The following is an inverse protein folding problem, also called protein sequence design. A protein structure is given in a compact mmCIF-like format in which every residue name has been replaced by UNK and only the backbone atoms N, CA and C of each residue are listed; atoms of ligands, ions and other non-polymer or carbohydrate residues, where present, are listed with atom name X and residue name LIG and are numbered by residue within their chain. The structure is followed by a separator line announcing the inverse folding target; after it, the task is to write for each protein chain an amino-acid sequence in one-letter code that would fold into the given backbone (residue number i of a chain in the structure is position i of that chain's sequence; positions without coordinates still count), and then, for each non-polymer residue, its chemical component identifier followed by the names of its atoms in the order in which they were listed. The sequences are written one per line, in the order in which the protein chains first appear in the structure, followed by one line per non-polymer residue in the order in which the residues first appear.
data_IF_165248005714
#
_entry.id   IF_165248005714
#
_cell.length_a   1.000
_cell.length_b   1.000
_cell.length_c   1.000
_cell.angle_alpha   90.00
_cell.angle_beta   90.00
_cell.angle_gamma   90.00
#
_symmetry.space_group_name_H-M   'P 1'
#
loop_
_entity.id
_entity.type
_entity.pdbx_description
1 polymer ?
#
# COMPACT_ATOMS: atom_id res chain seq x y z
N UNK A 1 -70.21 26.95 15.40
CA UNK A 1 -70.97 26.14 14.75
C UNK A 1 -70.00 25.03 13.86
N UNK A 2 -69.77 24.21 14.87
CA UNK A 2 -68.36 22.84 14.27
C UNK A 2 -68.54 21.09 14.49
N UNK A 3 -69.95 21.12 14.87
CA UNK A 3 -70.53 19.90 15.51
C UNK A 3 -70.70 19.35 14.26
N UNK A 4 -71.02 19.56 13.23
CA UNK A 4 -71.35 19.33 11.73
C UNK A 4 -70.73 18.38 11.16
N UNK A 5 -70.16 17.19 10.33
CA UNK A 5 -69.72 16.87 9.51
C UNK A 5 -69.41 17.48 8.17
N UNK A 6 -68.21 17.84 7.46
CA UNK A 6 -68.29 18.37 6.14
C UNK A 6 -69.65 18.50 5.24
N UNK A 7 -69.86 16.82 5.08
CA UNK A 7 -71.03 16.54 4.19
C UNK A 7 -72.32 17.07 4.68
N UNK A 8 -72.61 17.22 5.89
CA UNK A 8 -73.65 17.56 6.57
C UNK A 8 -73.67 19.34 6.72
N UNK A 9 -72.76 19.88 6.74
CA UNK A 9 -72.35 20.99 6.68
C UNK A 9 -72.77 21.68 5.11
N UNK A 10 -72.69 20.51 4.47
CA UNK A 10 -72.70 21.67 2.74
C UNK A 10 -74.58 21.24 2.67
N UNK A 11 -74.98 20.31 3.04
CA UNK A 11 -76.15 20.13 2.89
C UNK A 11 -77.00 21.32 3.37
N UNK A 12 -76.60 21.59 4.75
CA UNK A 12 -77.38 23.20 5.28
C UNK A 12 -77.52 24.04 4.33
N UNK A 13 -75.76 24.18 4.58
CA UNK A 13 -75.57 25.60 3.55
C UNK A 13 -76.08 25.80 2.24
N UNK A 14 -76.09 24.86 1.41
CA UNK A 14 -77.36 25.12 0.05
C UNK A 14 -78.56 24.51 0.58
N UNK A 15 -78.85 24.01 1.63
CA UNK A 15 -80.42 23.90 1.77
C UNK A 15 -80.93 22.96 0.77
N UNK A 16 -80.41 21.75 0.63
CA UNK A 16 -80.52 20.76 -0.47
C UNK A 16 -81.30 20.43 -0.42
N UNK A 17 -82.44 20.03 0.44
CA UNK A 17 -83.44 19.24 0.32
C UNK A 17 -84.88 20.12 0.04
N UNK A 18 -84.83 21.78 0.34
CA UNK A 18 -85.88 22.75 0.09
C UNK A 18 -85.09 22.81 -1.56
N UNK A 19 -84.22 23.36 -1.87
CA UNK A 19 -83.36 23.69 -3.12
C UNK A 19 -83.95 22.64 -3.90
N UNK A 20 -84.06 21.07 -3.89
CA UNK A 20 -84.25 19.82 -4.42
C UNK A 20 -85.34 19.98 -4.56
N UNK A 21 -86.74 19.82 -3.91
CA UNK A 21 -88.08 20.77 -4.10
C UNK A 21 -88.40 21.38 -5.07
N UNK A 22 -88.25 22.46 -5.00
CA UNK A 22 -88.32 23.68 -5.96
C UNK A 22 -87.89 23.18 -7.22
N UNK A 23 -86.50 22.78 -7.23
CA UNK A 23 -86.03 22.59 -8.78
C UNK A 23 -86.74 21.39 -9.47
N UNK A 24 -87.15 20.37 -8.47
CA UNK A 24 -88.53 18.87 -8.75
C UNK A 24 -89.82 20.28 -9.16
N UNK A 25 -90.23 21.29 -8.78
CA UNK A 25 -91.15 21.31 -8.73
C UNK A 25 -90.90 22.79 -10.36
N UNK A 26 -89.94 23.18 -10.35
CA UNK A 26 -89.51 23.79 -11.41
C UNK A 26 -89.68 23.20 -12.40
N UNK A 27 -89.17 21.95 -12.51
CA UNK A 27 -88.86 20.90 -13.82
C UNK A 27 -90.60 20.29 -14.23
N UNK A 28 -91.12 19.80 -13.49
CA UNK A 28 -92.34 19.73 -13.63
C UNK A 28 -93.51 20.59 -14.59
N UNK A 29 -93.17 22.47 -14.00
CA UNK A 29 -93.83 23.14 -14.00
C UNK A 29 -93.22 23.43 -15.77
N UNK A 30 -92.52 22.93 -15.96
CA UNK A 30 -92.00 23.37 -17.52
C UNK A 30 -92.01 22.19 -18.71
N UNK A 31 -92.53 20.76 -17.90
CA UNK A 31 -92.52 19.34 -18.63
C UNK A 31 -93.76 19.59 -19.61
N UNK A 32 -94.62 20.52 -19.89
CA UNK A 32 -95.67 20.89 -20.62
C UNK A 32 -95.36 21.18 -22.20
N UNK A 33 -93.76 21.69 -22.21
CA UNK A 33 -93.43 22.67 -23.15
C UNK A 33 -92.75 21.55 -23.37
N UNK A 34 -93.13 20.56 -24.78
CA UNK A 34 -92.75 19.82 -25.21
C UNK A 34 -92.69 20.07 -26.89
N UNK A 35 -92.93 20.94 -27.31
CA UNK A 35 -93.36 21.30 -28.98
C UNK A 35 -92.41 22.60 -29.40
N UNK A 36 -91.98 23.30 -30.52
CA UNK A 36 -91.79 24.75 -30.62
C UNK A 36 -92.96 25.74 -30.62
N UNK A 37 -92.53 26.85 -30.06
CA UNK A 37 -93.76 27.61 -30.28
C UNK A 37 -93.63 28.26 -31.47
N UNK A 38 -95.30 28.82 -31.76
CA UNK A 38 -95.74 28.36 -33.02
C UNK A 38 -95.79 29.85 -33.26
N UNK A 39 -96.01 30.78 -31.87
CA UNK A 39 -96.35 32.42 -32.11
C UNK A 39 -95.32 33.02 -31.18
N UNK A 40 -95.90 34.21 -30.76
CA UNK A 40 -94.82 34.77 -30.13
C UNK A 40 -94.94 34.41 -28.42
N UNK A 41 -96.51 34.32 -28.16
CA UNK A 41 -96.51 34.01 -26.52
C UNK A 41 -95.81 32.88 -26.38
N UNK A 42 -95.99 31.84 -27.00
CA UNK A 42 -94.98 30.39 -26.65
C UNK A 42 -93.62 30.85 -26.15
N UNK A 43 -92.77 31.56 -27.74
CA UNK A 43 -92.13 32.26 -27.37
C UNK A 43 -91.31 32.74 -25.84
N UNK A 44 -92.00 34.00 -25.85
CA UNK A 44 -91.85 34.17 -24.39
C UNK A 44 -91.96 33.65 -23.22
N UNK A 45 -93.17 32.29 -22.96
CA UNK A 45 -92.79 31.31 -22.00
C UNK A 45 -91.84 30.49 -22.15
N UNK A 46 -91.13 29.87 -23.18
CA UNK A 46 -90.00 29.34 -24.13
C UNK A 46 -88.88 29.83 -22.38
N UNK A 47 -88.97 30.83 -23.06
CA UNK A 47 -87.62 31.89 -23.09
C UNK A 47 -87.50 32.18 -21.14
N UNK A 48 -88.82 32.94 -20.50
CA UNK A 48 -88.95 32.95 -19.63
C UNK A 48 -88.65 31.60 -18.52
N UNK A 49 -89.56 30.50 -18.93
CA UNK A 49 -88.92 29.05 -18.29
C UNK A 49 -87.42 28.62 -18.34
N UNK A 50 -86.50 29.51 -19.81
CA UNK A 50 -85.15 29.21 -19.71
C UNK A 50 -84.31 29.67 -19.08
N UNK A 51 -84.86 30.99 -18.39
CA UNK A 51 -84.62 32.09 -17.51
C UNK A 51 -84.16 31.62 -16.20
N UNK A 52 -85.66 31.20 -15.32
CA UNK A 52 -85.85 30.32 -14.19
C UNK A 52 -84.95 29.76 -14.14
N UNK A 53 -84.56 28.50 -14.85
CA UNK A 53 -84.20 27.57 -14.66
C UNK A 53 -82.28 27.84 -14.72
N UNK A 54 -82.23 28.74 -15.80
CA UNK A 54 -80.59 29.74 -15.50
C UNK A 54 -80.28 30.42 -14.32
N UNK A 55 -81.22 31.25 -13.59
CA UNK A 55 -81.85 31.75 -12.69
C UNK A 55 -80.89 30.47 -11.16
N UNK A 56 -81.87 29.79 -11.28
CA UNK A 56 -81.50 28.96 -10.44
C UNK A 56 -80.38 28.00 -10.34
N UNK A 57 -80.01 27.61 -11.30
CA UNK A 57 -78.43 27.50 -11.81
C UNK A 57 -77.15 28.37 -10.96
N UNK A 58 -77.66 29.57 -11.30
CA UNK A 58 -76.62 30.61 -10.89
C UNK A 58 -76.78 30.71 -9.67
N UNK A 59 -78.11 30.39 -8.57
CA UNK A 59 -78.09 31.12 -7.49
C UNK A 59 -77.47 29.57 -6.64
N UNK A 60 -77.66 28.70 -6.62
CA UNK A 60 -76.82 27.25 -6.77
C UNK A 60 -75.30 27.80 -6.29
N UNK A 61 -75.03 28.06 -7.29
CA UNK A 61 -73.39 28.30 -7.65
C UNK A 61 -73.30 29.57 -7.23
N UNK A 62 -73.80 30.53 -6.61
CA UNK A 62 -73.58 31.77 -5.93
C UNK A 62 -73.33 31.18 -4.36
N UNK A 63 -74.34 30.49 -3.99
CA UNK A 63 -74.47 29.56 -2.54
C UNK A 63 -73.25 28.90 -2.42
N UNK A 64 -72.94 28.05 -3.34
CA UNK A 64 -71.89 26.87 -3.14
C UNK A 64 -70.58 27.65 -2.81
N UNK A 65 -70.35 29.19 -3.64
CA UNK A 65 -69.13 29.93 -3.59
C UNK A 65 -69.34 30.40 -2.44
N UNK A 66 -70.11 31.05 -1.69
CA UNK A 66 -70.72 31.50 -0.47
C UNK A 66 -70.09 30.66 1.06
N UNK A 67 -70.53 30.17 0.75
CA UNK A 67 -70.64 28.90 1.51
C UNK A 67 -69.02 27.87 1.57
N UNK A 68 -67.98 28.25 0.93
CA UNK A 68 -66.72 27.64 0.89
C UNK A 68 -65.69 28.96 1.18
N UNK A 69 -65.93 30.48 0.83
CA UNK A 69 -65.00 31.47 0.79
C UNK A 69 -64.47 31.10 2.06
N UNK A 70 -65.01 31.17 3.38
CA UNK A 70 -64.61 31.14 4.44
C UNK A 70 -63.70 30.10 5.22
N UNK A 71 -63.90 29.12 4.45
CA UNK A 71 -62.58 27.80 4.68
C UNK A 71 -61.77 27.86 4.11
N UNK A 72 -61.91 28.83 2.38
CA UNK A 72 -60.37 29.02 1.91
C UNK A 72 -59.77 30.11 2.52
N UNK A 73 -60.18 30.75 3.01
CA UNK A 73 -59.86 32.26 3.71
C UNK A 73 -59.33 31.18 4.82
N UNK A 74 -60.12 30.75 5.81
CA UNK A 74 -59.10 30.27 7.11
C UNK A 74 -57.66 28.89 6.57
N UNK A 75 -58.26 28.16 5.18
CA UNK A 75 -57.01 27.44 5.43
C UNK A 75 -55.51 28.38 4.65
N UNK A 76 -56.21 29.08 3.72
CA UNK A 76 -54.96 30.63 3.32
C UNK A 76 -54.22 30.85 5.08
N UNK A 77 -55.07 31.37 5.95
CA UNK A 77 -54.44 31.70 7.05
C UNK A 77 -53.49 30.85 7.81
N UNK A 78 -54.26 29.86 7.83
CA UNK A 78 -53.56 28.43 8.77
C UNK A 78 -51.47 28.44 7.92
N UNK A 79 -51.83 28.57 6.51
CA UNK A 79 -50.89 28.23 6.23
C UNK A 79 -49.93 29.52 5.87
N UNK A 80 -50.15 30.77 6.30
CA UNK A 80 -49.32 31.90 6.34
C UNK A 80 -48.93 31.61 7.82
N UNK A 81 -49.49 31.71 8.84
CA UNK A 81 -48.89 31.62 9.91
C UNK A 81 -48.10 30.55 10.15
N UNK A 82 -48.49 29.43 9.80
CA UNK A 82 -47.42 28.06 9.76
C UNK A 82 -46.36 28.14 8.95
N UNK A 83 -46.41 29.20 8.03
CA UNK A 83 -44.96 29.64 7.28
C UNK A 83 -44.32 30.82 8.25
N UNK A 84 -45.11 31.98 8.94
CA UNK A 84 -44.33 32.63 9.54
C UNK A 84 -43.61 31.73 11.09
N UNK A 85 -44.22 31.17 11.53
CA UNK A 85 -43.76 30.14 12.61
C UNK A 85 -42.21 29.19 11.93
N UNK A 86 -42.41 28.76 11.12
CA UNK A 86 -41.37 27.68 10.42
C UNK A 86 -40.30 28.83 10.24
N UNK A 87 -40.31 30.17 9.68
CA UNK A 87 -39.21 31.02 9.39
C UNK A 87 -38.63 31.73 10.28
N UNK A 88 -39.34 31.57 11.49
CA UNK A 88 -38.88 32.42 12.84
C UNK A 88 -37.98 31.03 13.41
N UNK A 89 -38.17 29.98 13.63
CA UNK A 89 -37.48 28.74 13.85
C UNK A 89 -36.32 28.68 12.93
N UNK A 90 -36.38 28.58 11.55
CA UNK A 90 -35.44 28.27 10.84
C UNK A 90 -33.78 29.27 10.93
N UNK A 91 -34.33 30.83 11.18
CA UNK A 91 -33.29 31.14 11.72
C UNK A 91 -32.68 31.04 12.55
N UNK A 92 -32.94 30.50 14.01
CA UNK A 92 -32.75 30.44 15.33
C UNK A 92 -31.51 28.74 14.63
N UNK A 93 -32.05 27.65 14.15
CA UNK A 93 -31.69 27.09 13.65
C UNK A 93 -30.51 27.26 12.60
N UNK A 94 -30.25 27.90 11.66
CA UNK A 94 -29.34 28.12 10.98
C UNK A 94 -28.19 29.12 11.95
N UNK A 95 -28.74 30.25 13.27
CA UNK A 95 -27.67 30.14 14.11
C UNK A 95 -26.93 29.03 14.68
N UNK A 96 -27.60 28.57 15.43
CA UNK A 96 -27.44 27.30 16.11
C UNK A 96 -26.11 26.53 15.08
N UNK A 97 -27.14 26.15 14.04
CA UNK A 97 -25.79 24.77 12.82
C UNK A 97 -24.44 25.65 13.05
N UNK A 98 -24.52 27.23 12.52
CA UNK A 98 -22.64 28.11 12.40
C UNK A 98 -22.38 28.08 13.48
N UNK A 99 -23.12 27.68 15.13
CA UNK A 99 -22.41 27.71 16.01
C UNK A 99 -21.61 26.43 16.44
N UNK A 100 -22.23 25.22 16.25
CA UNK A 100 -21.94 24.74 16.48
C UNK A 100 -20.33 23.91 15.27
N UNK A 101 -20.64 24.36 14.04
CA UNK A 101 -19.84 24.09 12.76
C UNK A 101 -18.73 25.47 13.21
N UNK A 102 -18.68 26.55 13.67
CA UNK A 102 -17.81 27.02 13.75
C UNK A 102 -16.91 26.33 14.86
N UNK A 103 -17.35 26.08 16.04
CA UNK A 103 -16.54 24.92 17.02
C UNK A 103 -16.22 23.63 16.61
N UNK A 104 -16.60 22.93 15.94
CA UNK A 104 -15.94 22.08 15.87
C UNK A 104 -14.86 22.19 14.47
N UNK A 105 -14.84 22.83 13.85
CA UNK A 105 -13.73 23.63 12.60
C UNK A 105 -12.50 24.26 13.96
N UNK A 106 -13.35 24.92 15.02
CA UNK A 106 -12.17 25.44 15.36
C UNK A 106 -11.12 24.34 16.64
N UNK A 107 -11.65 23.64 16.91
CA UNK A 107 -11.38 21.94 17.34
C UNK A 107 -10.55 21.41 16.46
N UNK A 108 -10.55 21.18 15.57
CA UNK A 108 -10.60 20.15 14.26
C UNK A 108 -9.11 20.96 13.77
N UNK A 109 -8.90 22.33 13.99
CA UNK A 109 -7.84 23.58 13.74
C UNK A 109 -6.94 22.82 14.69
N UNK A 110 -7.21 23.66 15.84
CA UNK A 110 -6.34 23.04 16.91
C UNK A 110 -5.57 21.70 17.07
N UNK A 111 -6.19 20.52 17.28
CA UNK A 111 -6.00 19.07 16.91
C UNK A 111 -4.92 18.95 15.59
N UNK A 112 -5.16 19.27 14.27
CA UNK A 112 -4.02 19.62 13.34
C UNK A 112 -2.96 20.23 13.26
N UNK A 113 -2.81 21.17 13.89
CA UNK A 113 -2.04 22.02 14.59
C UNK A 113 -0.97 21.39 15.74
N UNK A 114 -1.48 21.05 16.85
CA UNK A 114 -1.38 19.70 17.73
C UNK A 114 -0.65 18.63 16.87
N UNK A 115 -1.03 18.50 15.91
CA UNK A 115 -0.50 17.10 15.18
C UNK A 115 0.91 17.42 14.41
N UNK A 116 0.63 18.25 13.92
CA UNK A 116 1.38 19.36 12.78
C UNK A 116 3.04 19.19 13.39
N UNK A 117 2.67 19.75 14.92
CA UNK A 117 4.29 20.37 15.67
C UNK A 117 4.76 18.93 16.08
N UNK A 118 3.54 17.82 16.60
CA UNK A 118 4.59 16.49 17.15
C UNK A 118 4.97 16.03 16.33
N UNK A 119 4.42 15.91 14.95
CA UNK A 119 5.23 15.29 13.00
C UNK A 119 6.45 16.21 13.91
N UNK A 120 6.44 17.14 13.29
CA UNK A 120 7.51 18.01 13.48
C UNK A 120 8.72 17.56 14.29
N UNK A 121 8.09 17.57 15.80
CA UNK A 121 9.43 17.46 16.69
C UNK A 121 9.98 16.11 16.37
N UNK A 122 8.87 14.62 16.39
CA UNK A 122 9.17 13.52 15.69
C UNK A 122 10.38 13.20 14.58
N UNK A 123 10.34 14.24 13.79
CA UNK A 123 10.66 14.36 12.31
C UNK A 123 11.93 15.14 12.28
N UNK A 124 12.23 15.84 13.34
CA UNK A 124 13.63 16.08 14.11
C UNK A 124 14.23 15.63 14.60
N UNK A 125 13.81 14.87 15.45
CA UNK A 125 14.20 13.70 16.43
C UNK A 125 15.17 12.77 15.35
N UNK A 126 14.34 12.36 14.54
CA UNK A 126 14.62 10.73 14.01
C UNK A 126 15.45 11.53 12.70
N UNK A 127 15.22 12.83 12.32
CA UNK A 127 16.62 13.32 11.18
C UNK A 127 17.87 13.59 11.82
N UNK A 128 17.96 14.01 13.55
CA UNK A 128 19.40 13.62 14.24
C UNK A 128 20.08 12.00 14.46
N UNK A 129 18.95 11.34 14.67
CA UNK A 129 19.17 9.38 14.83
C UNK A 129 19.75 9.45 13.44
N UNK A 130 18.51 9.30 12.35
CA UNK A 130 19.69 9.42 10.72
C UNK A 130 20.99 9.83 10.64
N UNK A 131 21.44 11.13 10.85
CA UNK A 131 22.58 11.51 10.97
C UNK A 131 23.53 10.83 11.21
N UNK A 132 23.28 10.74 12.75
CA UNK A 132 24.13 9.24 13.63
C UNK A 132 24.73 8.19 12.66
N UNK A 133 23.50 7.10 11.82
CA UNK A 133 23.73 6.13 11.31
C UNK A 133 24.30 6.47 10.21
N UNK A 134 24.23 7.51 9.43
CA UNK A 134 24.86 8.27 8.04
C UNK A 134 26.34 8.44 8.59
N UNK A 135 26.63 8.50 9.76
CA UNK A 135 28.27 8.86 9.87
C UNK A 135 29.17 8.34 9.51
N UNK A 136 28.92 6.96 9.56
CA UNK A 136 30.37 5.61 8.90
C UNK A 136 29.83 5.86 7.39
N UNK A 137 29.05 6.22 6.62
CA UNK A 137 28.86 6.48 4.95
C UNK A 137 29.72 7.74 5.03
N UNK A 138 29.33 8.57 5.60
CA UNK A 138 30.30 10.08 5.11
C UNK A 138 31.82 9.66 5.16
N UNK A 139 32.06 9.28 6.53
CA UNK A 139 33.40 8.85 6.45
C UNK A 139 34.28 7.55 6.10
N UNK A 140 33.24 7.06 5.15
CA UNK A 140 34.22 5.75 3.83
C UNK A 140 35.12 5.87 3.49
N UNK A 141 35.79 7.22 3.55
CA UNK A 141 37.29 7.91 2.63
C UNK A 141 38.06 8.40 3.66
N UNK A 142 37.55 8.64 4.33
CA UNK A 142 38.87 9.31 5.62
C UNK A 142 39.82 8.09 6.04
N UNK A 143 40.91 8.99 6.53
CA UNK A 143 42.13 8.75 6.46
C UNK A 143 41.86 7.93 8.79
N UNK A 144 43.20 7.14 9.01
CA UNK A 144 43.25 7.04 10.38
C UNK A 144 42.63 7.42 11.53
N UNK A 145 43.64 8.83 11.40
CA UNK A 145 43.44 10.09 12.23
C UNK A 145 41.94 10.97 12.23
N UNK A 146 41.78 11.11 10.94
CA UNK A 146 40.53 11.66 11.06
C UNK A 146 38.80 10.72 11.57
N UNK A 147 39.01 9.49 11.31
CA UNK A 147 38.04 8.56 12.00
C UNK A 147 38.58 7.93 13.77
N UNK A 148 39.49 8.40 13.80
CA UNK A 148 39.82 7.95 15.13
C UNK A 148 38.94 9.46 15.91
N UNK A 149 39.80 10.54 15.14
CA UNK A 149 38.79 11.72 16.01
C UNK A 149 37.19 11.68 15.86
N UNK A 150 36.95 10.99 14.88
CA UNK A 150 35.14 11.09 14.19
C UNK A 150 34.69 10.46 15.81
N UNK A 151 35.51 8.68 16.23
CA UNK A 151 35.22 8.15 16.66
C UNK A 151 34.94 8.54 18.15
N UNK A 152 35.94 9.59 18.64
CA UNK A 152 36.12 10.36 19.86
C UNK A 152 34.78 11.37 20.31
N UNK A 153 34.35 11.93 18.85
CA UNK A 153 33.38 12.93 18.93
C UNK A 153 32.19 11.99 19.55
N UNK A 154 31.95 11.09 19.09
CA UNK A 154 30.64 10.23 18.66
C UNK A 154 30.66 9.54 20.03
N UNK A 155 31.88 8.69 20.93
CA UNK A 155 31.48 8.57 22.00
C UNK A 155 31.21 9.65 22.66
N UNK A 156 31.97 10.81 22.81
CA UNK A 156 31.41 11.84 23.45
C UNK A 156 30.08 12.57 23.66
N UNK A 157 29.55 12.13 22.29
CA UNK A 157 28.47 12.47 22.20
C UNK A 157 27.09 11.82 23.21
N UNK A 158 26.51 12.79 23.85
CA UNK A 158 25.87 12.20 25.17
C UNK A 158 24.30 12.53 24.57
N UNK A 159 23.22 11.32 24.61
CA UNK A 159 21.90 11.20 24.29
C UNK A 159 21.57 11.28 25.64
N UNK A 160 20.52 12.30 25.49
CA UNK A 160 19.54 13.32 26.44
C UNK A 160 18.45 13.09 26.11
N UNK A 161 17.61 13.34 27.78
CA UNK A 161 16.51 13.03 27.41
C UNK A 161 15.38 14.44 26.54
N UNK A 162 16.30 15.48 26.77
CA UNK A 162 16.04 16.68 26.11
C UNK A 162 15.62 16.69 24.97
N UNK A 163 17.34 16.30 24.24
CA UNK A 163 17.10 16.14 22.42
C UNK A 163 16.89 14.67 22.13
N UNK A 164 16.24 13.69 22.25
CA UNK A 164 15.50 12.63 21.87
C UNK A 164 14.28 12.31 22.65
N UNK A 165 13.77 12.73 23.81
CA UNK A 165 12.70 12.41 24.48
C UNK A 165 12.83 11.23 24.43
N UNK A 166 11.75 10.37 23.71
CA UNK A 166 11.33 9.34 23.96
C UNK A 166 12.02 8.08 23.00
N UNK A 167 12.74 8.63 22.05
CA UNK A 167 14.00 8.08 21.21
C UNK A 167 14.93 7.52 21.42
N UNK A 168 15.58 7.86 22.22
CA UNK A 168 16.42 7.78 23.32
C UNK A 168 17.52 6.03 23.06
N UNK A 169 16.18 5.36 23.49
CA UNK A 169 17.03 3.79 23.10
C UNK A 169 17.31 3.41 21.76
N UNK A 170 16.09 4.30 20.77
CA UNK A 170 16.60 4.05 19.46
C UNK A 170 18.07 4.88 19.19
N UNK A 171 18.43 6.08 19.59
CA UNK A 171 19.28 7.20 19.30
C UNK A 171 20.71 6.28 19.90
N UNK A 172 20.60 5.42 21.19
CA UNK A 172 22.19 4.85 21.39
C UNK A 172 22.02 3.59 20.94
N UNK A 173 21.52 3.23 20.17
CA UNK A 173 21.53 1.98 19.46
C UNK A 173 22.14 2.20 17.98
N UNK A 174 21.47 3.41 17.57
CA UNK A 174 22.07 4.16 16.50
C UNK A 174 23.53 4.76 16.71
N UNK A 175 23.63 5.11 17.41
CA UNK A 175 25.22 5.51 17.80
C UNK A 175 26.13 4.27 18.42
N UNK A 176 26.13 3.26 18.89
CA UNK A 176 26.86 2.25 19.09
C UNK A 176 26.91 1.21 17.96
N UNK A 177 25.91 1.18 17.26
CA UNK A 177 26.01 0.96 15.58
C UNK A 177 27.06 1.42 15.05
N UNK A 178 27.05 2.81 14.79
CA UNK A 178 28.07 3.70 13.87
C UNK A 178 29.43 3.59 14.90
N UNK A 179 29.53 3.45 16.03
CA UNK A 179 30.90 3.41 16.49
C UNK A 179 31.31 2.19 16.12
N UNK A 180 30.55 0.81 15.96
CA UNK A 180 31.08 -0.46 15.42
C UNK A 180 31.76 0.03 14.50
N UNK A 181 30.56 0.63 13.38
CA UNK A 181 30.94 0.39 12.03
C UNK A 181 32.63 1.15 12.02
N UNK A 182 32.52 2.89 12.51
CA UNK A 182 33.84 3.34 12.51
C UNK A 182 34.70 2.35 12.67
N UNK A 183 34.89 1.94 14.02
CA UNK A 183 35.90 0.86 14.80
C UNK A 183 36.53 0.02 13.71
N UNK A 184 35.48 -0.46 13.18
CA UNK A 184 36.01 -1.59 12.06
C UNK A 184 37.12 -0.93 10.98
N UNK A 185 36.24 0.60 10.48
CA UNK A 185 37.12 1.41 8.87
C UNK A 185 38.16 1.79 9.54
N UNK A 186 38.39 2.60 10.92
CA UNK A 186 39.68 2.84 11.22
C UNK A 186 40.25 2.07 11.87
N UNK A 187 40.48 0.66 12.55
CA UNK A 187 41.52 -0.34 11.98
C UNK A 187 41.61 -0.84 10.45
N UNK A 188 40.76 -0.70 9.68
CA UNK A 188 41.38 -0.95 8.11
C UNK A 188 42.21 -0.02 7.42
N UNK A 189 41.73 1.39 7.99
CA UNK A 189 42.66 2.46 7.29
C UNK A 189 44.02 2.19 8.57
N UNK A 190 43.93 2.09 9.31
CA UNK A 190 45.42 2.27 9.83
C UNK A 190 45.91 1.23 9.46
N UNK A 191 45.84 -0.15 9.07
CA UNK A 191 46.63 -1.58 8.69
C UNK A 191 46.93 -0.76 7.44
N UNK A 192 46.17 -0.42 6.33
CA UNK A 192 46.74 0.64 5.36
C UNK A 192 48.02 1.42 5.09
N UNK A 193 47.58 2.54 6.28
CA UNK A 193 48.44 3.43 6.28
C UNK A 193 49.67 2.59 7.05
N UNK A 194 49.95 1.74 8.08
CA UNK A 194 50.90 1.32 7.93
C UNK A 194 51.57 0.84 7.11
N UNK A 195 50.80 0.06 6.32
CA UNK A 195 51.50 -1.24 5.06
C UNK A 195 52.37 -0.25 4.09
N UNK A 196 51.83 0.81 3.68
CA UNK A 196 51.98 1.90 2.95
C UNK A 196 53.67 2.58 3.23
N UNK A 197 53.66 2.67 4.81
CA UNK A 197 54.50 3.17 4.81
C UNK A 197 55.84 2.32 5.82
N UNK A 198 55.67 1.20 5.64
CA UNK A 198 56.51 -0.31 5.47
C UNK A 198 56.98 -0.29 4.20
N UNK A 199 55.97 -0.32 3.53
CA UNK A 199 56.38 -0.40 1.67
C UNK A 199 57.12 0.89 1.32
N UNK A 200 56.92 1.78 1.56
CA UNK A 200 57.99 3.53 1.28
C UNK A 200 59.30 2.94 1.97
N UNK A 201 59.37 2.26 3.21
CA UNK A 201 60.41 2.28 4.14
C UNK A 201 61.42 1.43 3.51
N UNK A 202 60.82 -0.06 2.75
CA UNK A 202 61.24 -0.73 2.01
C UNK A 202 62.03 -0.49 0.55
N UNK A 203 61.24 0.08 0.12
CA UNK A 203 61.45 0.93 -1.27
C UNK A 203 62.54 1.80 -1.20
N UNK A 204 63.14 2.14 0.21
CA UNK A 204 63.97 3.48 0.79
C UNK A 204 65.09 2.67 0.52
N UNK A 205 65.23 1.51 1.38
CA UNK A 205 65.94 0.86 1.82
C UNK A 205 66.40 -0.15 0.66
N UNK A 206 65.48 -0.69 -0.36
CA UNK A 206 66.04 -1.12 -1.46
C UNK A 206 66.94 -0.18 -2.53
N UNK A 207 66.35 0.92 -2.79
CA UNK A 207 67.04 2.11 -3.35
C UNK A 207 68.43 2.08 -3.21
N UNK A 208 68.48 2.52 -1.26
CA UNK A 208 70.05 2.40 -0.61
C UNK A 208 70.81 1.22 -0.93
N UNK A 209 70.55 -0.11 -0.94
CA UNK A 209 71.19 -1.18 -1.33
C UNK A 209 71.58 -1.21 -2.62
N UNK A 210 70.91 -0.75 -3.68
CA UNK A 210 71.02 -0.88 -5.21
C UNK A 210 72.14 0.17 -5.68
N UNK A 211 71.93 1.68 -4.87
CA UNK A 211 73.01 2.73 -4.93
C UNK A 211 74.78 2.36 -4.25
N UNK A 212 74.28 1.49 -3.20
CA UNK A 212 75.47 0.98 -2.67
C UNK A 212 76.50 -0.29 -3.49
N UNK A 213 75.34 -1.20 -3.78
CA UNK A 213 76.22 -2.60 -4.95
C UNK A 213 77.00 -1.68 -6.21
N UNK A 214 75.96 -0.42 -6.69
CA UNK A 214 76.70 0.18 -7.78
C UNK A 214 78.05 0.71 -7.30
N UNK A 215 78.08 1.11 -6.08
CA UNK A 215 79.45 2.04 -5.80
C UNK A 215 80.15 1.07 -5.51
N UNK A 216 80.53 -0.52 -4.94
CA UNK A 216 80.82 -1.67 -4.81
C UNK A 216 81.47 -2.32 -6.33
N UNK A 217 80.19 -2.27 -6.80
CA UNK A 217 80.83 -2.53 -8.62
C UNK A 217 81.94 -1.69 -8.96
N UNK A 218 81.57 -0.54 -9.04
CA UNK A 218 82.61 0.48 -9.66
C UNK A 218 83.56 0.56 -9.12
N UNK A 219 83.89 0.74 -7.77
CA UNK A 219 85.33 0.28 -7.15
C UNK A 219 85.96 -1.12 -7.06
N UNK A 220 85.10 -2.28 -7.71
CA UNK A 220 85.27 -3.30 -8.49
C UNK A 220 86.18 -3.23 -9.86
N UNK A 221 85.27 -2.63 -10.82
CA UNK A 221 85.70 -2.17 -11.55
C UNK A 221 87.01 -1.41 -11.80
N UNK A 222 87.00 -0.43 -11.03
CA UNK A 222 88.55 0.23 -10.91
C UNK A 222 89.79 -0.51 -10.15
N UNK A 223 89.15 -1.08 -9.39
CA UNK A 223 90.30 -2.34 -8.71
C UNK A 223 90.80 -3.53 -9.96
N UNK A 224 90.08 -3.75 -10.87
CA UNK A 224 90.45 -4.95 -11.98
C UNK A 224 91.07 -4.34 -12.71
N UNK A 225 90.46 -2.56 -13.26
CA UNK A 225 90.94 -2.38 -14.61
C UNK A 225 92.15 -1.45 -13.60
N UNK A 226 92.66 -1.42 -12.49
CA UNK A 226 93.98 -1.31 -11.74
C UNK A 226 95.11 -2.39 -11.80
N UNK A 227 94.59 -3.36 -11.73
CA UNK A 227 95.16 -4.62 -11.62
C UNK A 227 95.43 -5.39 -12.91
N UNK A 228 94.67 -5.26 -14.24
CA UNK A 228 95.13 -5.19 -15.22
C UNK A 228 95.75 -4.61 -16.26
N UNK A 229 95.60 -3.17 -15.58
CA UNK A 229 97.28 -1.66 -15.90
C UNK A 229 98.31 -2.43 -14.84
N UNK A 230 98.53 -2.92 -13.88
CA UNK A 230 99.65 -3.51 -13.15
C UNK A 230 100.15 -4.72 -14.12
N UNK A 231 99.53 -5.73 -14.26
CA UNK A 231 99.89 -6.68 -14.98
C UNK A 231 100.38 -6.55 -16.34
N UNK A 232 99.89 -5.66 -17.18
CA UNK A 232 100.19 -5.06 -18.14
C UNK A 232 101.32 -4.46 -18.33
N UNK A 233 101.80 -3.69 -17.86
CA UNK A 233 103.09 -2.79 -17.03
C UNK A 233 104.25 -4.31 -16.50
N UNK A 234 103.40 -5.30 -15.84
CA UNK A 234 104.37 -6.64 -15.46
C UNK A 234 104.52 -7.36 -16.88
N UNK A 235 103.71 -7.62 -17.61
CA UNK A 235 103.96 -8.36 -18.28
C UNK A 235 104.99 -7.52 -19.31
N UNK A 236 104.48 -6.53 -19.68
CA UNK A 236 105.57 -5.06 -20.87
C UNK A 236 106.80 -5.56 -20.38
N UNK A 237 107.11 -5.14 -18.73
CA UNK A 237 108.97 -5.30 -18.56
C UNK A 237 109.17 -7.01 -18.69
N UNK A 238 108.20 -7.87 -18.56
CA UNK A 238 108.37 -9.43 -18.97
C UNK A 238 108.80 -9.86 -20.56
N UNK A 239 107.79 -9.04 -21.06
CA UNK A 239 108.07 -8.55 -22.78
C UNK A 239 109.40 -8.38 -23.08
N UNK A 240 109.79 -6.80 -22.59
CA UNK A 240 110.82 -6.23 -22.74
C UNK A 240 112.25 -7.38 -21.92
N UNK A 241 112.08 -8.44 -20.96
CA UNK A 241 113.46 -9.28 -20.41
C UNK A 241 113.51 -10.36 -21.85
N UNK A 242 111.98 -11.10 -21.87
CA UNK A 242 112.02 -12.44 -23.49
C UNK A 242 112.28 -11.36 -25.00
N UNK A 243 111.99 -10.17 -25.20
CA UNK A 243 113.10 -9.88 -26.23
C UNK A 243 114.44 -9.46 -26.08
N UNK A 244 115.03 -9.68 -24.86
CA UNK A 244 116.59 -10.16 -24.56
C UNK A 244 117.57 -11.19 -24.56
N UNK A 245 116.12 -12.32 -24.48
CA UNK A 245 116.00 -13.48 -24.62
C UNK A 245 115.38 -14.81 -25.49
N UNK A 246 115.21 -13.88 -26.70
CA UNK A 246 114.53 -14.45 -28.11
C UNK A 246 115.95 -14.54 -28.99
N UNK A 247 116.66 -15.35 -28.66
CA UNK A 247 118.65 -15.30 -29.41
C UNK A 247 117.96 -17.26 -29.29
N UNK A 248 117.87 -17.85 -29.12
CA UNK A 248 118.03 -19.34 -29.17
C UNK A 248 117.53 -20.36 -29.88
N UNK A 249 117.08 -20.76 -30.57
CA UNK A 249 115.53 -21.94 -30.92
C UNK A 249 116.36 -23.45 -30.30
N UNK A 250 115.44 -25.08 -30.16
CA UNK A 250 114.39 -24.66 -31.13
C UNK A 250 113.17 -26.11 -30.70
N UNK A 251 112.84 -26.53 -31.90
CA UNK A 251 111.26 -27.59 -32.31
C UNK A 251 111.43 -28.80 -31.76
N UNK A 252 110.61 -29.52 -30.69
CA UNK A 252 110.61 -30.93 -30.96
C UNK A 252 109.26 -31.20 -30.58
N UNK A 253 108.88 -31.99 -31.19
CA UNK A 253 107.72 -33.53 -31.23
C UNK A 253 106.44 -33.22 -30.41
N UNK A 254 105.11 -33.35 -30.78
CA UNK A 254 104.31 -34.74 -30.74
C UNK A 254 103.94 -35.32 -29.38
N UNK A 255 103.25 -36.09 -28.96
CA UNK A 255 101.57 -36.29 -30.45
C UNK A 255 100.69 -36.84 -29.24
N UNK A 256 99.76 -37.43 -29.62
CA UNK A 256 98.22 -37.09 -29.24
C UNK A 256 97.35 -37.95 -28.11
N UNK A 257 95.98 -37.57 -27.68
CA UNK A 257 95.29 -38.82 -26.96
C UNK A 257 94.03 -37.96 -27.08
N UNK A 258 92.91 -39.06 -27.88
CA UNK A 258 91.88 -39.47 -27.67
C UNK A 258 90.51 -38.34 -27.72
N UNK A 259 90.25 -37.81 -29.57
CA UNK A 259 88.95 -38.65 -29.30
C UNK A 259 87.97 -39.37 -28.55
N UNK A 260 86.97 -39.05 -28.12
CA UNK A 260 85.76 -39.71 -27.87
C UNK A 260 84.44 -39.14 -28.55
N UNK A 261 83.92 -39.74 -29.20
CA UNK A 261 83.00 -39.63 -30.60
C UNK A 261 81.82 -40.32 -29.59
N UNK A 262 80.69 -40.54 -29.34
CA UNK A 262 79.78 -41.02 -29.34
C UNK A 262 78.95 -39.87 -28.29
N UNK A 263 77.72 -39.60 -28.35
CA UNK A 263 76.26 -40.21 -29.66
C UNK A 263 74.80 -39.12 -29.55
N UNK A 264 74.33 -39.06 -30.21
CA UNK A 264 72.84 -38.27 -30.34
C UNK A 264 72.60 -39.75 -29.80
N UNK A 265 71.65 -39.22 -28.36
CA UNK A 265 70.84 -39.89 -28.28
C UNK A 265 69.22 -39.05 -28.43
N UNK A 266 68.71 -39.14 -29.56
CA UNK A 266 67.28 -38.97 -29.94
C UNK A 266 66.41 -39.69 -28.88
N UNK A 267 65.73 -39.91 -28.17
CA UNK A 267 64.25 -40.61 -27.33
C UNK A 267 63.93 -39.63 -26.49
N UNK A 268 62.56 -39.25 -26.38
CA UNK A 268 61.54 -39.82 -26.94
C UNK A 268 60.97 -41.16 -26.36
N UNK A 269 60.55 -41.06 -25.24
CA UNK A 269 60.35 -41.88 -24.28
C UNK A 269 59.03 -41.57 -23.00
N UNK A 270 58.57 -40.69 -23.58
CA UNK A 270 57.30 -40.57 -22.31
C UNK A 270 56.52 -41.89 -22.24
N UNK A 271 56.18 -42.33 -21.37
CA UNK A 271 55.33 -43.34 -21.02
C UNK A 271 53.99 -42.49 -20.79
N UNK A 272 52.85 -42.65 -21.14
CA UNK A 272 51.41 -41.93 -21.08
C UNK A 272 50.84 -41.38 -19.93
N UNK A 273 51.59 -42.57 -18.96
CA UNK A 273 51.49 -42.83 -17.13
C UNK A 273 52.36 -41.60 -16.21
N UNK A 274 53.18 -40.80 -16.81
CA UNK A 274 53.60 -39.79 -16.06
C UNK A 274 54.24 -39.85 -14.85
N UNK A 275 54.98 -41.42 -14.81
CA UNK A 275 56.16 -41.88 -13.48
C UNK A 275 57.95 -42.06 -14.08
N UNK A 276 58.64 -41.14 -13.54
CA UNK A 276 59.87 -41.28 -13.31
C UNK A 276 60.58 -42.89 -13.10
N UNK A 277 60.90 -43.04 -14.40
CA UNK A 277 61.65 -44.69 -13.97
C UNK A 277 63.06 -44.85 -13.36
N UNK A 278 63.63 -43.73 -12.83
CA UNK A 278 65.08 -43.86 -11.68
C UNK A 278 64.56 -43.40 -10.20
N UNK A 279 63.49 -42.86 -10.14
CA UNK A 279 63.53 -42.60 -8.43
C UNK A 279 61.96 -42.85 -8.22
N UNK A 280 60.85 -43.24 -8.80
CA UNK A 280 59.78 -43.96 -8.62
C UNK A 280 59.37 -42.72 -7.33
N UNK A 281 59.08 -41.38 -7.75
CA UNK A 281 58.29 -40.31 -7.29
C UNK A 281 57.86 -39.96 -7.97
N UNK A 282 56.62 -38.82 -7.41
CA UNK A 282 55.58 -37.88 -8.00
C UNK A 282 56.23 -36.63 -8.10
N UNK A 283 56.34 -36.27 -8.93
CA UNK A 283 57.79 -35.09 -9.46
C UNK A 283 56.75 -34.05 -9.66
N UNK A 284 55.92 -32.83 -9.28
CA UNK A 284 55.33 -32.10 -9.97
C UNK A 284 55.87 -31.03 -10.12
N UNK A 285 56.21 -30.59 -11.69
CA UNK A 285 56.89 -29.35 -11.97
C UNK A 285 55.57 -28.28 -11.95
N UNK A 286 55.91 -27.40 -12.22
CA UNK A 286 55.08 -26.41 -13.30
C UNK A 286 54.93 -25.34 -13.86
N UNK A 287 54.03 -25.27 -14.74
CA UNK A 287 54.22 -24.22 -15.83
C UNK A 287 52.80 -23.81 -15.76
N UNK A 288 52.61 -22.02 -16.19
CA UNK A 288 51.64 -21.24 -16.18
C UNK A 288 51.69 -21.28 -18.31
N UNK A 289 50.34 -20.90 -18.31
CA UNK A 289 49.86 -20.52 -19.60
C UNK A 289 48.20 -20.50 -19.77
N UNK A 290 47.13 -19.74 -20.16
CA UNK A 290 45.96 -19.66 -20.86
C UNK A 290 44.96 -21.10 -21.05
N UNK A 291 43.73 -21.18 -20.04
CA UNK A 291 42.95 -21.09 -20.50
C UNK A 291 41.70 -21.80 -19.19
N UNK A 292 41.28 -20.76 -18.33
CA UNK A 292 40.32 -21.41 -17.58
C UNK A 292 38.73 -20.52 -18.38
N UNK A 293 38.73 -20.86 -19.56
CA UNK A 293 37.34 -21.16 -19.91
C UNK A 293 36.87 -22.64 -19.86
N UNK A 294 35.80 -22.51 -19.30
CA UNK A 294 35.32 -23.95 -18.98
C UNK A 294 34.43 -24.14 -19.67
N UNK A 295 34.55 -26.09 -20.38
CA UNK A 295 33.63 -26.44 -21.26
C UNK A 295 33.08 -27.48 -20.34
N UNK A 296 31.94 -27.28 -20.11
CA UNK A 296 30.79 -28.22 -19.56
C UNK A 296 29.56 -27.66 -20.80
N UNK A 297 30.28 -28.69 -22.34
CA UNK A 297 29.05 -28.35 -22.89
C UNK A 297 27.73 -29.63 -23.08
N UNK A 298 26.37 -28.72 -22.48
CA UNK A 298 24.89 -29.76 -22.45
C UNK A 298 23.98 -28.36 -22.80
N UNK A 299 23.63 -28.40 -24.06
CA UNK A 299 22.53 -28.35 -24.71
C UNK A 299 22.64 -26.09 -24.87
N UNK A 300 22.90 -26.28 -26.46
CA UNK A 300 22.61 -24.70 -26.66
C UNK A 300 21.05 -25.25 -27.17
N UNK A 301 20.10 -24.30 -26.71
CA UNK A 301 18.66 -23.99 -27.53
C UNK A 301 17.75 -23.83 -26.61
N UNK A 302 17.60 -22.65 -26.40
CA UNK A 302 16.51 -22.14 -25.21
C UNK A 302 17.13 -20.36 -24.57
N UNK A 303 17.85 -19.66 -25.41
CA UNK A 303 17.76 -18.61 -24.79
C UNK A 303 17.37 -17.41 -25.90
N UNK A 304 15.75 -17.49 -26.09
CA UNK A 304 15.38 -15.96 -26.74
C UNK A 304 13.90 -16.04 -26.45
N UNK A 305 13.47 -16.10 -24.80
CA UNK A 305 11.99 -16.07 -24.50
C UNK A 305 12.26 -15.46 -23.10
N UNK A 306 12.84 -14.49 -22.25
CA UNK A 306 12.87 -14.28 -21.07
C UNK A 306 11.59 -13.31 -21.05
N UNK A 307 10.24 -13.87 -20.67
CA UNK A 307 8.96 -13.60 -21.15
C UNK A 307 8.83 -12.01 -20.21
N UNK A 308 8.01 -10.98 -20.17
CA UNK A 308 8.09 -10.20 -19.78
C UNK A 308 6.68 -10.65 -18.66
N UNK A 309 6.46 -11.67 -18.09
CA UNK A 309 5.79 -12.09 -17.08
C UNK A 309 6.37 -12.15 -15.45
N UNK A 310 7.12 -11.85 -15.08
CA UNK A 310 7.67 -12.25 -13.84
C UNK A 310 8.00 -10.91 -12.89
N UNK A 311 7.15 -9.54 -13.25
CA UNK A 311 6.98 -8.59 -12.61
C UNK A 311 5.06 -8.00 -12.39
N UNK A 312 4.87 -9.14 -12.78
CA UNK A 312 3.42 -9.26 -11.98
C UNK A 312 2.50 -9.57 -11.43
N UNK A 313 3.33 -10.63 -10.61
CA UNK A 313 2.44 -11.67 -9.91
C UNK A 313 2.20 -11.67 -8.17
N UNK A 314 2.33 -9.77 -7.61
CA UNK A 314 1.45 -10.17 -6.79
C UNK A 314 0.37 -9.59 -7.03
N UNK A 315 -0.23 -8.64 -8.22
CA UNK A 315 -1.13 -8.11 -8.64
C UNK A 315 -2.41 -9.12 -9.26
N UNK A 316 -1.66 -9.80 -10.28
CA UNK A 316 -2.39 -11.23 -10.85
C UNK A 316 -2.60 -12.16 -9.94
N UNK A 317 -2.10 -12.45 -8.83
CA UNK A 317 -2.59 -13.33 -7.31
C UNK A 317 -3.70 -12.82 -6.74
N UNK A 318 -3.36 -11.75 -6.48
CA UNK A 318 -5.13 -10.88 -5.78
C UNK A 318 -6.07 -10.75 -7.02
N UNK A 319 -5.87 -10.78 -8.06
CA UNK A 319 -7.17 -10.55 -8.75
C UNK A 319 -6.96 -11.98 -9.25
N UNK A 320 -6.83 -13.32 -9.51
CA UNK A 320 -6.91 -14.72 -9.45
C UNK A 320 -7.47 -15.02 -7.72
N UNK A 321 -6.91 -14.54 -6.87
CA UNK A 321 -7.71 -14.88 -5.37
C UNK A 321 -9.16 -14.12 -5.90
N UNK A 322 -9.35 -13.08 -6.16
CA UNK A 322 -10.55 -12.06 -6.05
C UNK A 322 -11.69 -12.93 -6.89
N UNK A 323 -10.90 -13.39 -8.38
CA UNK A 323 -12.13 -14.36 -8.88
C UNK A 323 -12.32 -15.58 -8.75
N UNK A 324 -11.50 -16.45 -7.49
CA UNK A 324 -11.38 -17.59 -7.37
C UNK A 324 -12.44 -17.39 -5.79
N UNK A 325 -12.55 -16.34 -5.60
CA UNK A 325 -14.04 -16.06 -4.05
C UNK A 325 -15.09 -15.74 -4.76
N UNK A 326 -15.18 -15.09 -6.24
CA UNK A 326 -16.18 -15.05 -6.49
C UNK A 326 -16.68 -15.89 -7.21
N UNK A 327 -16.01 -17.07 -7.66
CA UNK A 327 -17.08 -18.49 -7.77
C UNK A 327 -17.26 -19.58 -7.12
N UNK A 328 -16.78 -19.40 -5.72
CA UNK A 328 -16.71 -20.26 -4.47
C UNK A 328 -17.84 -19.52 -3.99
N UNK A 329 -18.44 -18.64 -3.94
CA UNK A 329 -19.60 -17.80 -3.58
C UNK A 329 -20.67 -17.94 -4.66
N UNK A 330 -20.79 -19.02 -5.38
CA UNK A 330 -21.70 -18.82 -6.44
C UNK A 330 -22.63 -19.68 -5.71
N UNK A 331 -23.97 -19.13 -5.55
CA UNK A 331 -25.48 -19.24 -4.78
C UNK A 331 -25.69 -20.58 -5.32
N UNK A 332 -26.41 -21.92 -5.14
CA UNK A 332 -26.46 -22.74 -5.77
C UNK A 332 -27.88 -22.47 -6.21
N UNK A 333 -28.23 -22.93 -7.93
CA UNK A 333 -29.45 -22.99 -8.45
C UNK A 333 -31.02 -23.38 -7.49
N UNK A 334 -31.46 -22.07 -8.23
CA UNK A 334 -32.93 -22.45 -7.03
C UNK A 334 -33.73 -23.53 -7.64
N UNK A 335 -34.03 -24.04 -6.45
CA UNK A 335 -34.80 -25.23 -5.92
C UNK A 335 -36.34 -25.29 -6.90
N UNK A 336 -36.79 -26.18 -7.83
CA UNK A 336 -37.81 -26.04 -8.14
C UNK A 336 -39.18 -26.02 -7.53
N UNK A 337 -39.78 -25.15 -7.94
CA UNK A 337 -41.39 -24.92 -7.02
C UNK A 337 -41.66 -26.18 -6.60
N UNK A 338 -41.46 -27.24 -6.83
CA UNK A 338 -42.05 -28.39 -5.66
C UNK A 338 -41.69 -28.84 -4.64
N UNK A 339 -40.65 -27.85 -4.06
CA UNK A 339 -39.82 -27.97 -2.97
C UNK A 339 -40.16 -26.98 -1.72
N UNK A 340 -41.20 -26.33 -2.10
CA UNK A 340 -41.22 -25.21 -1.07
C UNK A 340 -42.90 -26.03 -0.12
N UNK A 341 -42.25 -26.31 0.56
CA UNK A 341 -43.66 -26.99 1.47
C UNK A 341 -43.65 -26.29 3.18
N UNK A 342 -44.51 -25.31 3.54
CA UNK A 342 -44.92 -24.17 4.57
C UNK A 342 -44.46 -25.51 5.71
N UNK A 343 -43.12 -25.49 6.15
CA UNK A 343 -43.08 -25.67 7.76
C UNK A 343 -43.87 -25.10 8.92
N UNK A 344 -45.16 -25.74 9.16
CA UNK A 344 -45.75 -25.23 10.58
C UNK A 344 -45.50 -26.28 11.62
N UNK A 345 -44.73 -25.54 12.70
CA UNK A 345 -45.02 -26.23 13.96
C UNK A 345 -45.79 -26.69 14.67
N UNK A 346 -45.26 -28.20 14.50
CA UNK A 346 -46.42 -29.03 15.17
C UNK A 346 -46.84 -28.37 16.85
N UNK A 347 -46.21 -28.32 17.47
CA UNK A 347 -46.28 -27.89 18.53
C UNK A 347 -47.75 -26.61 18.65
N UNK A 348 -47.85 -25.97 17.81
CA UNK A 348 -48.93 -24.81 18.13
C UNK A 348 -49.98 -25.78 17.29
N UNK A 349 -50.34 -26.48 17.15
CA UNK A 349 -51.65 -27.65 16.54
C UNK A 349 -52.22 -28.32 17.69
N UNK A 350 -51.46 -28.82 18.59
CA UNK A 350 -52.13 -29.30 19.89
C UNK A 350 -52.70 -28.32 20.59
N UNK A 351 -51.94 -27.48 20.62
CA UNK A 351 -52.51 -25.77 22.16
C UNK A 351 -54.13 -25.78 21.82
N UNK A 352 -54.39 -25.74 20.15
CA UNK A 352 -55.49 -25.06 19.75
C UNK A 352 -56.78 -26.31 20.41
N UNK A 353 -56.66 -27.66 20.85
CA UNK A 353 -57.64 -28.58 20.86
C UNK A 353 -57.96 -29.01 21.93
N UNK A 354 -57.31 -28.97 23.11
CA UNK A 354 -57.36 -29.14 24.58
C UNK A 354 -57.84 -27.51 25.19
N UNK A 355 -58.38 -26.72 24.52
CA UNK A 355 -59.21 -25.69 25.85
C UNK A 355 -60.21 -24.86 25.06
N UNK A 356 -60.87 -25.20 24.62
CA UNK A 356 -61.90 -24.27 23.33
C UNK A 356 -62.71 -23.64 23.50
N UNK A 357 -62.69 -23.51 25.31
CA UNK A 357 -63.95 -22.80 26.28
C UNK A 357 -62.75 -21.13 26.53
N UNK A 358 -61.57 -21.25 26.36
CA UNK A 358 -61.10 -20.19 27.30
C UNK A 358 -60.67 -18.87 25.89
N UNK A 359 -61.05 -19.34 24.85
CA UNK A 359 -60.96 -18.07 23.50
C UNK A 359 -62.40 -17.52 23.54
N UNK A 360 -62.66 -16.33 24.95
CA UNK A 360 -62.90 -15.48 24.44
C UNK A 360 -63.06 -14.21 23.13
N UNK A 361 -63.86 -14.20 22.12
CA UNK A 361 -63.83 -13.82 20.78
C UNK A 361 -63.67 -11.74 21.83
N UNK A 362 -63.09 -11.10 21.92
CA UNK A 362 -63.02 -9.83 22.04
C UNK A 362 -61.98 -9.20 22.64
N UNK A 363 -61.04 -10.13 23.53
CA UNK A 363 -59.92 -9.62 24.30
C UNK A 363 -58.40 -10.13 23.76
N UNK A 364 -58.32 -9.51 22.05
CA UNK A 364 -57.12 -9.64 21.59
C UNK A 364 -56.68 -8.23 22.02
N UNK A 365 -56.00 -8.19 22.90
CA UNK A 365 -55.01 -7.00 23.00
C UNK A 365 -53.97 -6.58 21.86
N UNK A 366 -54.57 -5.51 20.90
CA UNK A 366 -54.10 -5.09 19.86
C UNK A 366 -52.84 -4.82 20.23
N UNK A 367 -51.69 -5.95 20.40
CA UNK A 367 -50.36 -5.41 20.00
C UNK A 367 -50.06 -4.06 18.93
N UNK A 368 -49.76 -2.93 19.53
CA UNK A 368 -49.25 -2.40 18.62
C UNK A 368 -48.44 -2.86 16.87
N UNK A 369 -49.86 -2.33 15.88
CA UNK A 369 -49.26 -3.24 14.90
C UNK A 369 -47.88 -2.45 14.45
N UNK A 370 -46.89 -3.74 13.92
CA UNK A 370 -45.41 -3.62 14.10
C UNK A 370 -45.49 -3.07 12.88
N UNK A 371 -45.09 -1.99 12.71
CA UNK A 371 -44.68 -1.28 11.32
C UNK A 371 -43.76 -2.12 10.58
N UNK A 372 -44.61 -2.50 9.54
CA UNK A 372 -43.54 -3.51 8.77
C UNK A 372 -42.92 -2.83 7.67
N UNK A 373 -41.55 -2.86 7.81
CA UNK A 373 -40.93 -2.10 6.89
C UNK A 373 -40.94 -3.39 5.19
N UNK A 374 -40.78 -2.92 4.67
CA UNK A 374 -40.63 -4.17 3.01
C UNK A 374 -38.86 -3.59 2.51
N UNK A 375 -38.19 -4.91 2.88
CA UNK A 375 -36.88 -4.34 2.30
C UNK A 375 -36.86 -5.43 0.87
N UNK A 376 -35.71 -5.41 -0.48
CA UNK A 376 -35.59 -6.09 -1.26
C UNK A 376 -34.91 -7.14 -0.15
N UNK A 377 -34.89 -8.81 -0.94
CA UNK A 377 -34.12 -9.88 -0.73
C UNK A 377 -32.72 -9.28 -0.32
N UNK A 378 -32.10 -8.90 -1.10
CA UNK A 378 -30.50 -9.11 -1.25
C UNK A 378 -30.27 -7.36 -0.32
N UNK A 379 -30.99 -6.83 0.19
CA UNK A 379 -30.67 -5.79 1.84
C UNK A 379 -30.82 -6.80 2.64
N UNK A 380 -31.99 -7.69 2.72
CA UNK A 380 -31.93 -8.35 4.14
C UNK A 380 -30.46 -9.04 4.19
N UNK A 381 -30.37 -10.04 3.32
CA UNK A 381 -28.99 -10.93 3.00
C UNK A 381 -27.70 -10.11 3.84
N UNK A 382 -27.78 -9.06 3.00
CA UNK A 382 -26.58 -7.68 3.11
C UNK A 382 -26.58 -7.75 4.77
N UNK A 383 -27.72 -7.13 4.78
CA UNK A 383 -27.52 -6.62 6.53
C UNK A 383 -27.78 -7.95 7.72
N UNK A 384 -28.22 -9.47 7.06
CA UNK A 384 -27.73 -10.32 7.87
C UNK A 384 -26.28 -10.84 8.24
N UNK A 385 -25.78 -10.13 6.77
CA UNK A 385 -23.91 -10.87 6.97
C UNK A 385 -23.53 -9.57 7.40
N UNK A 386 -23.56 -8.32 8.00
CA UNK A 386 -23.19 -7.55 8.80
C UNK A 386 -23.83 -7.72 9.97
N UNK A 387 -25.10 -8.13 10.42
CA UNK A 387 -25.20 -8.46 11.94
C UNK A 387 -24.09 -9.39 12.29
N UNK A 388 -24.19 -10.63 11.70
CA UNK A 388 -22.79 -11.74 11.96
C UNK A 388 -21.56 -10.71 12.28
N UNK A 389 -20.81 -10.39 11.43
CA UNK A 389 -19.66 -9.46 11.83
C UNK A 389 -19.95 -8.68 12.85
N UNK A 390 -20.80 -8.21 13.04
CA UNK A 390 -20.70 -7.66 14.72
C UNK A 390 -21.05 -8.34 15.57
N UNK A 391 -21.51 -9.38 15.14
CA UNK A 391 -21.74 -10.73 16.23
C UNK A 391 -20.32 -10.88 16.45
N UNK A 392 -19.36 -11.60 15.71
CA UNK A 392 -17.75 -11.79 15.58
C UNK A 392 -17.18 -10.83 16.09
N UNK A 393 -17.37 -9.31 15.63
CA UNK A 393 -16.35 -8.32 16.29
C UNK A 393 -16.91 -7.98 18.42
N UNK A 394 -17.84 -8.16 18.28
CA UNK A 394 -18.48 -8.24 20.20
C UNK A 394 -17.54 -9.13 20.72
N UNK A 395 -18.14 -10.65 20.09
CA UNK A 395 -17.56 -11.84 20.82
C UNK A 395 -15.68 -11.71 20.78
N UNK A 396 -14.89 -11.15 19.70
CA UNK A 396 -13.61 -10.82 19.52
C UNK A 396 -13.36 -9.58 20.70
N UNK A 397 -14.06 -8.89 21.20
CA UNK A 397 -14.06 -8.18 22.33
C UNK A 397 -13.39 -7.25 21.63
N UNK A 398 -13.67 -6.33 20.15
CA UNK A 398 -12.95 -5.46 19.61
C UNK A 398 -13.34 -4.14 20.06
N UNK A 399 -12.32 -3.92 21.12
CA UNK A 399 -13.04 -2.06 21.53
C UNK A 399 -11.73 -0.95 20.55
N UNK A 400 -11.11 -1.65 19.85
CA UNK A 400 -9.81 -1.04 19.25
C UNK A 400 -9.58 -1.96 17.46
N UNK A 401 -8.46 -1.35 17.22
CA UNK A 401 -7.97 -2.13 15.53
C UNK A 401 -7.15 -3.64 16.13
N UNK A 402 -7.04 -3.56 17.67
CA UNK A 402 -6.48 -5.38 18.41
C UNK A 402 -7.56 -5.96 18.41
N UNK A 403 -7.80 -7.20 17.94
CA UNK A 403 -9.03 -8.40 17.96
C UNK A 403 -9.26 -8.58 17.08
N UNK A 404 -8.93 -7.50 15.53
CA UNK A 404 -9.92 -7.73 14.43
C UNK A 404 -9.30 -9.18 13.49
N UNK A 405 -7.78 -9.54 13.79
CA UNK A 405 -7.57 -11.20 13.23
C UNK A 405 -8.43 -11.93 13.75
N UNK A 406 -8.95 -12.06 15.04
CA UNK A 406 -9.54 -12.73 16.09
C UNK A 406 -11.25 -12.96 15.15
N UNK A 407 -11.82 -11.95 15.89
CA UNK A 407 -13.20 -11.46 14.50
C UNK A 407 -12.97 -11.95 13.27
N UNK A 408 -12.00 -11.99 12.52
CA UNK A 408 -11.99 -12.29 11.12
C UNK A 408 -11.92 -14.14 10.91
N UNK A 409 -11.48 -14.64 11.77
CA UNK A 409 -11.35 -16.09 12.21
C UNK A 409 -12.69 -16.50 12.66
N UNK A 410 -13.10 -16.15 13.71
CA UNK A 410 -14.74 -16.65 14.24
C UNK A 410 -15.25 -16.32 12.95
N UNK A 411 -15.75 -15.25 12.22
CA UNK A 411 -16.10 -15.11 11.36
C UNK A 411 -15.95 -16.14 9.66
N UNK A 412 -14.73 -16.38 9.55
CA UNK A 412 -14.63 -17.98 8.89
C UNK A 412 -14.94 -19.23 9.35
N UNK A 413 -15.19 -19.14 10.75
CA UNK A 413 -15.26 -20.57 11.41
C UNK A 413 -17.21 -20.65 11.72
N UNK A 414 -17.63 -19.77 11.24
CA UNK A 414 -19.13 -19.10 11.36
C UNK A 414 -19.79 -19.48 9.63
N UNK A 415 -19.07 -19.13 9.32
CA UNK A 415 -19.40 -19.22 7.38
C UNK A 415 -19.90 -20.52 7.39
N UNK A 416 -21.32 -21.23 6.88
CA UNK A 416 -21.11 -22.80 6.44
C UNK A 416 -20.83 -22.53 4.62
N UNK A 417 -19.91 -23.86 4.53
CA UNK A 417 -19.05 -23.71 3.39
C UNK A 417 -20.19 -24.23 2.26
#
# INVERSE_FOLDING_TARGET
MTALPPAQRALVALKSTATEEALKALILRTSAITAPPVDKAGREEVHRAAMDHKNARLAIEKAAKAATEDAKAFTKAVSAEEKRLIALNAEEEARLFKLRDDYDAAEAARKAEEERKERERVAAIREKIDQIKNLPVVSAADNAETLDATLDDLRAFEITFEDFAEFQDEARAARDASIASLTTMHAAASAREAAEAAAREAEEKLTAQRAELERQQREFEERQAAFEREKAELEAKMSGITDVMRGAAPAVLADPIDTLRAELCTHDYLRSDGVCTECGAVCAFPVDTDANEARIAGAADDARAVSLAALDQPRQRAENAAVAYMLDNTPPSPLTPAERRVIVDPEQIDAVLEHPEDFLPGAITQEPAKEMVTIPREEYDSLLTRSRWLDCLEAAGVDNWEGIDEALRLNREMAPA
#
